data_IF_241721783234
#
_entry.id   IF_241721783234
#
_cell.length_a   1.000
_cell.length_b   1.000
_cell.length_c   1.000
_cell.angle_alpha   90.00
_cell.angle_beta   90.00
_cell.angle_gamma   90.00
#
_symmetry.space_group_name_H-M   'P 1'
#
loop_
_entity.id
_entity.type
_entity.pdbx_description
1 polymer ?
#
# COMPACT_ATOMS: atom_id res chain seq x y z
N UNK A 1 1.45 34.27 20.60
CA UNK A 1 1.96 32.53 19.58
C UNK A 1 3.38 32.57 20.01
N UNK A 2 3.47 31.64 20.88
CA UNK A 2 4.73 31.07 21.83
C UNK A 2 5.57 30.80 20.98
N UNK A 3 7.04 30.68 20.95
CA UNK A 3 8.08 30.12 20.46
C UNK A 3 7.81 28.91 20.36
N UNK A 4 7.19 27.75 21.12
CA UNK A 4 7.02 26.66 21.32
C UNK A 4 5.86 25.71 20.02
N UNK A 5 5.17 26.59 19.70
CA UNK A 5 4.01 26.91 18.38
C UNK A 5 4.96 26.42 16.59
N UNK A 6 6.85 27.16 17.10
CA UNK A 6 7.54 26.84 15.78
C UNK A 6 8.05 25.47 15.89
N UNK A 7 8.20 24.71 17.02
CA UNK A 7 8.98 23.49 17.28
C UNK A 7 7.78 22.47 17.46
N UNK A 8 6.37 22.80 16.91
CA UNK A 8 5.69 21.65 17.45
C UNK A 8 6.15 21.12 15.70
N UNK A 9 6.53 19.74 15.75
CA UNK A 9 6.55 18.82 14.90
C UNK A 9 5.26 18.67 14.06
N UNK A 10 5.08 18.93 12.98
CA UNK A 10 4.04 19.00 12.06
C UNK A 10 4.11 17.63 11.77
N UNK A 11 2.72 17.02 11.27
CA UNK A 11 2.79 15.18 11.11
C UNK A 11 3.06 15.88 9.57
N UNK A 12 4.04 14.66 9.31
CA UNK A 12 5.11 14.95 7.97
C UNK A 12 3.55 14.35 6.94
N UNK A 13 3.18 15.08 5.88
CA UNK A 13 1.68 15.05 5.13
C UNK A 13 2.15 13.97 4.18
N UNK A 14 3.84 13.82 3.87
CA UNK A 14 4.41 12.71 3.04
C UNK A 14 4.31 11.30 3.42
N UNK A 15 4.67 11.15 4.73
CA UNK A 15 4.62 9.80 5.19
C UNK A 15 3.01 9.40 5.43
N UNK A 16 2.32 10.70 5.94
CA UNK A 16 1.33 10.39 6.42
C UNK A 16 0.41 9.84 4.61
N UNK A 17 0.65 10.37 3.93
CA UNK A 17 0.13 9.91 2.07
C UNK A 17 0.51 8.27 2.06
N UNK A 18 1.75 8.33 2.64
CA UNK A 18 2.73 7.04 1.92
C UNK A 18 1.84 5.84 3.06
N UNK A 19 1.57 6.27 3.86
CA UNK A 19 0.88 5.05 5.35
C UNK A 19 -0.41 4.70 4.58
N UNK A 20 -1.28 5.94 4.58
CA UNK A 20 -3.20 5.97 3.98
C UNK A 20 -2.37 4.89 2.60
N UNK A 21 -1.97 5.13 1.48
CA UNK A 21 -1.69 4.28 0.39
C UNK A 21 -1.02 2.72 0.56
N UNK A 22 -0.32 2.54 1.84
CA UNK A 22 0.38 1.41 2.28
C UNK A 22 -0.78 0.90 2.64
N UNK A 23 -1.66 1.32 4.09
CA UNK A 23 -2.62 0.38 4.18
C UNK A 23 -4.23 0.20 3.34
N UNK A 24 -4.22 0.95 2.56
CA UNK A 24 -5.09 0.87 1.11
C UNK A 24 -4.72 -0.34 0.61
N UNK A 25 -3.24 -0.64 0.42
CA UNK A 25 -2.82 -1.66 -0.68
C UNK A 25 -2.55 -3.16 -0.25
N UNK A 26 -3.02 -2.93 1.77
CA UNK A 26 -2.47 -4.12 2.70
C UNK A 26 -4.07 -4.70 2.31
N UNK A 27 -5.62 -3.62 2.73
CA UNK A 27 -6.61 -4.12 2.84
C UNK A 27 -7.18 -4.44 1.32
N UNK A 28 -6.79 -3.76 0.26
CA UNK A 28 -6.78 -4.69 -1.19
C UNK A 28 -6.29 -6.12 -1.37
N UNK A 29 -5.11 -6.63 -0.69
CA UNK A 29 -4.47 -7.65 -0.71
C UNK A 29 -5.35 -8.56 0.50
N UNK A 30 -5.89 -8.51 0.93
CA UNK A 30 -7.36 -9.07 2.06
C UNK A 30 -8.16 -9.51 1.11
N UNK A 31 -8.89 -8.39 0.50
CA UNK A 31 -9.83 -8.85 -0.13
C UNK A 31 -9.49 -9.70 -1.31
N UNK A 32 -8.73 -9.66 -1.91
CA UNK A 32 -7.76 -10.60 -3.01
C UNK A 32 -7.86 -12.22 -1.93
N UNK A 33 -7.45 -12.06 -1.04
CA UNK A 33 -7.48 -13.79 -0.31
C UNK A 33 -8.85 -14.09 0.02
N UNK A 34 -10.14 -12.88 -0.04
CA UNK A 34 -11.28 -13.31 0.10
C UNK A 34 -12.07 -13.88 -0.94
N UNK A 35 -11.52 -12.94 -2.23
CA UNK A 35 -11.71 -13.42 -3.37
C UNK A 35 -11.49 -14.63 -4.09
N UNK A 36 -10.40 -15.03 -3.39
CA UNK A 36 -9.75 -16.50 -3.78
C UNK A 36 -10.40 -17.44 -2.69
N UNK A 37 -11.26 -17.25 -2.15
CA UNK A 37 -12.09 -18.51 -1.39
C UNK A 37 -13.38 -19.27 -2.38
N UNK A 38 -13.72 -18.00 -3.12
CA UNK A 38 -15.08 -18.66 -3.91
C UNK A 38 -15.31 -17.50 -5.22
N UNK A 39 -14.92 -16.74 -5.61
CA UNK A 39 -14.44 -15.92 -6.81
C UNK A 39 -15.87 -14.88 -6.59
N UNK A 40 -16.57 -14.40 -5.35
CA UNK A 40 -17.23 -13.55 -4.90
C UNK A 40 -17.05 -12.44 -5.59
N UNK A 41 -18.09 -11.82 -6.22
CA UNK A 41 -18.40 -10.68 -7.43
C UNK A 41 -17.69 -9.14 -5.81
N UNK A 42 -18.34 -9.31 -4.74
CA UNK A 42 -18.58 -8.48 -3.71
C UNK A 42 -16.65 -8.64 -3.00
N UNK A 43 -16.38 -9.39 -3.65
CA UNK A 43 -15.20 -9.46 -2.90
C UNK A 43 -13.78 -8.75 -3.73
N UNK A 44 -14.20 -9.02 -5.21
CA UNK A 44 -13.57 -7.99 -6.41
C UNK A 44 -13.81 -6.68 -6.80
N UNK A 45 -14.98 -6.33 -5.98
CA UNK A 45 -15.62 -5.05 -5.88
C UNK A 45 -14.56 -4.06 -4.64
N UNK A 46 -14.21 -4.95 -3.93
CA UNK A 46 -13.48 -4.48 -2.79
C UNK A 46 -11.88 -4.48 -3.07
N UNK A 47 -11.64 -5.50 -4.09
CA UNK A 47 -10.13 -5.02 -4.20
C UNK A 47 -9.84 -4.03 -5.18
N UNK A 48 -11.14 -3.60 -6.51
CA UNK A 48 -10.78 -2.93 -7.29
C UNK A 48 -11.23 -0.97 -6.69
N UNK A 49 -11.98 -1.22 -5.31
CA UNK A 49 -12.15 -0.22 -4.56
C UNK A 49 -11.11 0.31 -3.77
N UNK A 50 -9.84 -0.98 -2.88
CA UNK A 50 -8.68 -0.02 -2.33
C UNK A 50 -7.77 -0.10 -3.25
N UNK A 51 -7.51 -0.50 -5.04
CA UNK A 51 -6.61 0.03 -5.98
C UNK A 51 -6.98 1.49 -6.07
N UNK A 52 -8.03 1.86 -6.58
CA UNK A 52 -8.80 3.57 -6.81
C UNK A 52 -8.16 4.20 -5.60
N UNK A 53 -8.76 4.08 -4.06
CA UNK A 53 -7.92 4.56 -2.98
C UNK A 53 -6.93 4.49 -2.88
N UNK A 54 -5.84 3.54 -3.02
CA UNK A 54 -4.60 3.69 -2.85
C UNK A 54 -3.96 4.30 -4.05
N UNK A 55 -4.57 4.68 -4.87
CA UNK A 55 -3.84 5.40 -6.68
C UNK A 55 -4.51 6.79 -6.01
N UNK A 56 -5.37 7.10 -5.69
CA UNK A 56 -5.48 8.36 -5.03
C UNK A 56 -4.67 9.27 -4.07
N UNK A 57 -4.18 7.92 -2.72
CA UNK A 57 -3.07 8.85 -2.43
C UNK A 57 -2.13 9.03 -2.76
N UNK A 58 -1.19 8.13 -3.61
CA UNK A 58 -0.51 8.13 -4.47
C UNK A 58 -0.82 9.14 -5.51
N UNK A 59 -1.30 9.63 -5.86
CA UNK A 59 -1.73 11.09 -7.19
C UNK A 59 -0.96 11.85 -6.29
N UNK A 60 -2.10 12.40 -5.01
CA UNK A 60 -1.63 13.55 -4.35
C UNK A 60 -0.27 13.30 -3.62
N UNK A 61 -0.02 12.35 -3.40
CA UNK A 61 1.47 12.49 -2.84
C UNK A 61 2.67 13.14 -3.89
N UNK A 62 2.26 12.64 -5.20
CA UNK A 62 3.10 12.68 -6.56
C UNK A 62 2.40 14.37 -6.47
N UNK A 63 1.93 14.86 -6.44
CA UNK A 63 1.43 16.11 -6.71
C UNK A 63 1.95 17.23 -5.29
N UNK A 64 2.13 16.68 -4.44
CA UNK A 64 2.76 17.51 -3.15
C UNK A 64 4.41 17.50 -2.99
N UNK A 65 4.70 16.37 -3.61
CA UNK A 65 5.95 16.00 -3.63
C UNK A 65 6.66 17.52 -5.19
N UNK A 66 6.12 17.32 -6.40
CA UNK A 66 5.95 17.99 -7.00
C UNK A 66 6.30 19.80 -6.93
N UNK A 67 4.82 19.94 -5.33
CA UNK A 67 5.39 21.08 -4.69
C UNK A 67 5.67 21.90 -4.09
N UNK A 68 6.92 20.79 -3.10
CA UNK A 68 7.30 20.93 -2.52
C UNK A 68 9.14 21.20 -2.56
N UNK A 69 9.88 22.13 -2.05
CA UNK A 69 10.73 22.42 -2.24
C UNK A 69 12.18 21.51 -1.55
N UNK A 70 11.42 21.68 0.00
CA UNK A 70 11.78 20.49 0.80
C UNK A 70 11.26 19.12 1.09
N UNK A 71 11.54 18.40 1.17
CA UNK A 71 11.32 17.59 1.38
C UNK A 71 11.90 16.35 2.87
N UNK A 72 11.16 15.43 3.46
CA UNK A 72 11.62 15.20 4.84
C UNK A 72 12.88 13.50 4.76
N UNK A 73 12.51 13.63 3.66
CA UNK A 73 13.18 12.00 2.42
C UNK A 73 13.64 12.18 1.36
N UNK A 74 14.64 11.64 0.33
CA UNK A 74 15.07 12.15 -0.79
C UNK A 74 13.37 11.67 -1.57
N UNK A 75 13.44 12.63 -2.52
CA UNK A 75 12.24 12.56 -3.11
C UNK A 75 12.10 11.23 -3.77
N UNK A 76 12.99 11.03 -4.89
CA UNK A 76 13.22 9.58 -5.35
C UNK A 76 13.38 8.52 -4.76
N UNK A 77 13.57 8.36 -3.47
CA UNK A 77 12.55 7.50 -2.58
C UNK A 77 11.94 7.12 -2.38
N UNK A 78 11.17 8.38 -1.67
CA UNK A 78 9.91 8.57 -1.71
C UNK A 78 8.60 8.10 -2.68
N UNK A 79 8.88 9.04 -3.98
CA UNK A 79 8.44 8.32 -5.45
C UNK A 79 8.81 6.74 -5.65
N UNK A 80 9.68 6.23 -5.54
CA UNK A 80 10.12 5.36 -5.89
C UNK A 80 9.19 4.32 -4.87
N UNK A 81 8.82 4.39 -3.40
CA UNK A 81 8.59 3.53 -3.09
C UNK A 81 7.27 3.67 -2.89
N UNK A 82 6.34 4.64 -3.11
CA UNK A 82 4.91 4.72 -3.31
C UNK A 82 4.68 4.13 -4.43
N UNK A 83 5.54 3.87 -5.75
CA UNK A 83 5.10 3.51 -6.90
C UNK A 83 5.38 1.83 -6.60
N UNK A 84 6.68 1.39 -5.64
CA UNK A 84 6.18 -0.16 -5.69
C UNK A 84 5.43 -0.83 -4.35
N UNK A 85 4.74 0.00 -3.84
CA UNK A 85 3.28 -0.06 -3.28
C UNK A 85 2.19 -0.34 -3.60
N UNK A 86 1.90 0.68 -4.82
CA UNK A 86 1.27 0.94 -5.80
C UNK A 86 1.01 -0.28 -6.57
N UNK A 87 1.83 -0.78 -7.42
CA UNK A 87 2.20 -2.18 -7.99
C UNK A 87 1.46 -3.22 -7.58
N UNK A 88 1.60 -3.49 -6.36
CA UNK A 88 1.21 -4.67 -5.36
C UNK A 88 -0.40 -4.69 -5.47
N UNK A 89 -1.07 -3.68 -5.58
CA UNK A 89 -2.76 -3.76 -5.52
C UNK A 89 -3.23 -3.29 -6.74
N UNK A 90 -2.59 -2.81 -7.49
CA UNK A 90 -2.29 -3.00 -9.05
C UNK A 90 -2.60 -4.57 -9.79
N UNK A 91 -1.36 -5.24 -9.09
CA UNK A 91 -1.72 -6.74 -9.80
C UNK A 91 -2.59 -7.35 -8.96
N UNK A 92 -3.14 -6.61 -8.03
CA UNK A 92 -4.42 -7.39 -7.31
C UNK A 92 -5.47 -7.38 -8.29
N UNK A 93 -5.58 -6.12 -8.30
CA UNK A 93 -7.19 -5.58 -9.52
C UNK A 93 -6.96 -6.41 -10.47
N UNK A 94 -5.51 -6.17 -11.33
CA UNK A 94 -5.39 -7.46 -12.65
C UNK A 94 -5.82 -8.55 -12.25
N UNK A 95 -5.26 -9.02 -11.03
CA UNK A 95 -5.20 -10.37 -11.26
C UNK A 95 -7.06 -11.17 -11.10
N UNK A 96 -7.92 -10.50 -10.43
CA UNK A 96 -9.02 -10.76 -10.54
C UNK A 96 -10.01 -10.14 -11.71
N UNK A 97 -9.56 -9.00 -12.52
CA UNK A 97 -10.10 -8.92 -13.50
C UNK A 97 -9.69 -10.15 -14.78
N UNK A 98 -8.46 -10.46 -14.54
CA UNK A 98 -7.80 -11.35 -16.22
C UNK A 98 -8.68 -13.07 -15.53
N UNK A 99 -8.62 -13.52 -13.76
CA UNK A 99 -9.09 -14.69 -13.69
C UNK A 99 -10.90 -14.14 -13.85
N UNK A 100 -11.58 -13.38 -13.73
CA UNK A 100 -12.51 -13.33 -14.57
C UNK A 100 -13.04 -13.40 -15.98
N UNK A 101 -12.15 -12.70 -16.65
CA UNK A 101 -12.23 -12.76 -18.21
C UNK A 101 -12.32 -14.04 -18.52
N UNK A 102 -11.11 -14.66 -17.89
CA UNK A 102 -10.55 -16.12 -18.41
C UNK A 102 -11.17 -17.27 -17.98
N UNK A 103 -12.01 -16.88 -16.94
CA UNK A 103 -13.33 -17.96 -16.47
C UNK A 103 -11.99 -18.88 -15.60
N UNK A 104 -11.07 -18.07 -14.65
CA UNK A 104 -10.37 -19.27 -13.81
C UNK A 104 -10.94 -18.77 -12.53
N UNK A 105 -11.15 -19.96 -12.19
CA UNK A 105 -11.79 -19.97 -10.97
C UNK A 105 -10.81 -20.61 -9.90
N UNK A 106 -11.02 -19.86 -8.20
CA UNK A 106 -10.05 -20.00 -7.34
C UNK A 106 -9.52 -21.44 -6.82
N UNK A 107 -8.12 -21.95 -6.59
CA UNK A 107 -8.57 -23.28 -6.14
C UNK A 107 -6.93 -23.28 -4.83
N UNK A 108 -7.09 -24.23 -4.38
CA UNK A 108 -6.11 -23.97 -2.86
C UNK A 108 -4.63 -23.81 -3.04
N UNK A 109 -4.04 -24.01 -4.22
CA UNK A 109 -2.96 -23.50 -4.89
C UNK A 109 -2.51 -21.80 -4.81
N UNK A 110 -3.77 -21.13 -5.71
CA UNK A 110 -3.65 -19.88 -6.13
C UNK A 110 -3.89 -19.60 -4.18
N UNK A 111 -4.84 -19.32 -3.52
CA UNK A 111 -5.60 -18.97 -2.08
C UNK A 111 -4.31 -19.20 -1.43
N UNK A 112 -3.09 -20.59 -1.58
CA UNK A 112 -1.82 -20.46 -0.84
C UNK A 112 -1.56 -19.44 -1.09
N UNK A 113 -1.28 -19.34 -2.15
CA UNK A 113 0.32 -18.29 -2.94
C UNK A 113 -0.42 -16.81 -2.32
N UNK A 114 -1.97 -16.29 -2.42
CA UNK A 114 -2.14 -15.27 -1.80
C UNK A 114 -1.99 -14.78 -0.67
N UNK A 115 -2.43 -15.85 0.50
CA UNK A 115 -2.49 -16.03 1.91
C UNK A 115 -0.67 -15.51 2.18
N UNK A 116 -0.02 -15.86 0.92
CA UNK A 116 1.68 -15.84 1.74
C UNK A 116 2.01 -13.66 1.14
N UNK A 117 1.72 -13.57 0.04
CA UNK A 117 1.20 -12.21 -0.60
C UNK A 117 1.22 -11.15 0.22
N UNK A 118 -0.44 -11.39 1.15
CA UNK A 118 -1.16 -10.42 2.06
C UNK A 118 0.10 -10.66 3.44
N UNK A 119 0.57 -11.57 3.72
CA UNK A 119 1.70 -11.18 4.73
C UNK A 119 2.48 -10.82 4.09
N UNK A 120 3.12 -10.84 3.28
CA UNK A 120 4.64 -10.24 3.09
C UNK A 120 3.83 -8.78 2.73
N UNK A 121 2.62 -8.17 2.19
CA UNK A 121 1.60 -6.72 2.09
C UNK A 121 1.66 -6.04 3.32
N UNK A 122 1.50 -7.12 4.43
CA UNK A 122 1.23 -6.43 5.68
C UNK A 122 2.55 -6.56 6.35
N UNK A 123 4.05 -6.76 6.31
CA UNK A 123 4.77 -6.55 6.09
C UNK A 123 5.64 -5.49 5.80
N UNK A 124 4.87 -5.06 4.38
CA UNK A 124 5.39 -4.02 3.76
C UNK A 124 4.55 -2.75 4.60
N UNK A 125 3.29 -3.09 4.94
CA UNK A 125 2.63 -2.05 5.37
C UNK A 125 3.43 -1.22 7.12
N UNK A 126 3.89 -2.90 7.66
CA UNK A 126 3.96 -1.87 8.96
C UNK A 126 5.72 -1.26 8.90
N UNK A 127 6.59 -2.16 7.59
CA UNK A 127 7.58 -1.03 7.33
C UNK A 127 7.49 -0.04 7.21
N UNK A 128 6.40 0.51 6.64
CA UNK A 128 5.96 2.42 6.54
C UNK A 128 5.40 2.45 8.03
N UNK A 129 4.68 1.53 8.65
CA UNK A 129 4.51 2.01 9.73
C UNK A 129 5.45 3.14 10.71
N UNK A 130 6.84 2.09 10.85
CA UNK A 130 7.77 2.03 11.76
C UNK A 130 8.82 3.29 10.93
N UNK A 131 8.70 3.78 9.54
CA UNK A 131 9.88 4.22 9.03
C UNK A 131 10.24 5.32 9.54
N UNK A 132 9.72 6.26 10.17
CA UNK A 132 10.05 7.45 10.13
C UNK A 132 10.52 7.47 11.91
N UNK A 133 9.89 6.82 12.78
CA UNK A 133 10.09 7.02 14.21
C UNK A 133 11.44 5.38 14.80
N UNK A 134 11.53 4.20 13.82
CA UNK A 134 12.00 3.20 13.87
C UNK A 134 12.74 2.70 12.84
N UNK A 135 13.41 3.27 12.30
CA UNK A 135 14.13 2.47 10.94
C UNK A 135 14.64 1.24 11.21
N UNK A 136 15.29 0.99 11.84
CA UNK A 136 15.84 -0.34 12.46
C UNK A 136 15.11 -1.50 12.06
N UNK A 137 13.81 -1.35 12.91
CA UNK A 137 12.36 -2.38 12.91
C UNK A 137 11.64 -2.26 11.58
N UNK A 138 11.87 -1.27 10.98
CA UNK A 138 11.20 -1.01 9.53
C UNK A 138 11.76 -2.23 8.54
N UNK A 139 13.20 -1.54 8.70
CA UNK A 139 14.09 -2.49 7.70
C UNK A 139 13.69 -4.08 8.04
N UNK A 140 13.85 -4.52 9.38
CA UNK A 140 13.50 -6.05 9.79
C UNK A 140 12.19 -6.45 9.22
N UNK A 141 10.72 -5.60 9.31
CA UNK A 141 9.68 -5.55 8.36
C UNK A 141 10.37 -5.86 7.14
N UNK A 142 10.81 -5.11 6.21
CA UNK A 142 11.19 -5.17 4.81
C UNK A 142 11.87 -6.55 4.28
N UNK A 143 12.81 -7.18 5.76
CA UNK A 143 13.11 -8.13 5.13
C UNK A 143 12.15 -9.56 4.92
N UNK A 144 11.31 -9.53 5.83
CA UNK A 144 10.52 -10.90 6.18
C UNK A 144 8.91 -10.70 5.21
N UNK A 145 8.98 -9.46 4.30
CA UNK A 145 8.01 -9.19 3.03
C UNK A 145 8.40 -10.25 2.25
#
# INVERSE_FOLDING_TARGET
MGLRDFFRRREDKFLRLLLEQAEKTWEGMQALEEFMKDGSEEAAKRVQMAEKEADEFRRILIDELNRSFVTPFDREDLFSLSRAIDDIVDYADTTVEEMTILGVEPNDHLRAMVSRLVAAAHEVYMAVVRLKDHPGVALDHARRA
#
